data_IF_488269944285
#
_entry.id   IF_488269944285
#
_cell.length_a   1.000
_cell.length_b   1.000
_cell.length_c   1.000
_cell.angle_alpha   90.00
_cell.angle_beta   90.00
_cell.angle_gamma   90.00
#
_symmetry.space_group_name_H-M   'P 1'
#
loop_
_entity.id
_entity.type
_entity.pdbx_description
1 polymer ?
#
# COMPACT_ATOMS: atom_id res chain seq x y z
N UNK A 1 -32.22 -30.44 -2.74
CA UNK A 1 -31.17 -30.96 -3.49
C UNK A 1 -30.77 -29.47 -4.42
N UNK A 2 -32.14 -29.01 -5.38
CA UNK A 2 -31.78 -27.76 -6.10
C UNK A 2 -31.39 -26.67 -5.08
N UNK A 3 -31.72 -26.14 -4.13
CA UNK A 3 -31.47 -25.03 -3.15
C UNK A 3 -30.10 -25.03 -2.55
N UNK A 4 -29.83 -26.25 -2.15
CA UNK A 4 -28.08 -26.59 -1.61
C UNK A 4 -27.64 -25.87 -2.67
N UNK A 5 -27.43 -26.55 -4.02
CA UNK A 5 -26.39 -25.78 -4.91
C UNK A 5 -26.95 -24.54 -5.02
N UNK A 6 -27.74 -23.64 -5.18
CA UNK A 6 -27.79 -22.32 -4.99
C UNK A 6 -27.03 -21.64 -4.20
N UNK A 7 -27.36 -22.51 -3.15
CA UNK A 7 -26.39 -21.64 -2.03
C UNK A 7 -24.96 -21.94 -1.51
N UNK A 8 -24.30 -22.51 -2.17
CA UNK A 8 -23.16 -22.91 -2.77
C UNK A 8 -22.91 -21.96 -3.45
N UNK A 9 -23.27 -21.99 -4.83
CA UNK A 9 -22.96 -21.43 -5.68
C UNK A 9 -22.84 -19.64 -5.03
N UNK A 10 -24.30 -19.11 -4.30
CA UNK A 10 -24.11 -17.54 -3.70
C UNK A 10 -22.62 -17.47 -2.57
N UNK A 11 -22.75 -18.51 -1.71
CA UNK A 11 -21.70 -18.70 -1.05
C UNK A 11 -20.27 -18.25 -1.43
N UNK A 12 -19.73 -19.47 -2.91
CA UNK A 12 -18.51 -18.81 -3.70
C UNK A 12 -18.57 -17.54 -4.26
N UNK A 13 -19.61 -17.06 -4.77
CA UNK A 13 -19.60 -15.80 -5.29
C UNK A 13 -19.29 -14.41 -4.51
N UNK A 14 -19.86 -15.04 -3.00
CA UNK A 14 -19.41 -14.24 -1.98
C UNK A 14 -17.58 -14.19 -1.40
N UNK A 15 -17.35 -15.36 -1.64
CA UNK A 15 -15.85 -15.68 -1.46
C UNK A 15 -15.20 -15.42 -2.29
N UNK A 16 -15.59 -15.58 -3.65
CA UNK A 16 -14.73 -14.55 -4.94
C UNK A 16 -14.60 -12.71 -4.47
N UNK A 17 -15.74 -12.13 -4.18
CA UNK A 17 -15.66 -11.11 -3.56
C UNK A 17 -15.19 -10.36 -2.49
N UNK A 18 -14.80 -11.15 -1.48
CA UNK A 18 -14.10 -10.95 0.08
C UNK A 18 -12.90 -11.31 -0.80
N UNK A 19 -12.56 -12.06 -1.64
CA UNK A 19 -10.99 -12.41 -1.70
C UNK A 19 -10.52 -11.32 -2.79
N UNK A 20 -11.05 -10.44 -3.69
CA UNK A 20 -10.73 -9.20 -4.38
C UNK A 20 -10.84 -8.02 -2.94
N UNK A 21 -11.74 -8.52 -2.77
CA UNK A 21 -11.77 -7.17 -1.57
C UNK A 21 -10.06 -7.01 -0.26
N UNK A 22 -9.97 -8.12 0.25
CA UNK A 22 -8.99 -8.72 1.14
C UNK A 22 -7.52 -8.62 -0.16
N UNK A 23 -7.03 -8.82 -1.27
CA UNK A 23 -6.26 -8.38 -1.86
C UNK A 23 -6.39 -6.86 -1.80
N UNK A 24 -7.09 -6.22 -2.41
CA UNK A 24 -6.91 -4.67 -2.57
C UNK A 24 -6.67 -4.53 -0.74
N UNK A 25 -6.59 -4.67 -0.22
CA UNK A 25 -6.32 -4.02 1.35
C UNK A 25 -5.16 -4.80 1.30
N UNK A 26 -4.50 -5.85 1.53
CA UNK A 26 -3.09 -6.40 1.14
C UNK A 26 -2.35 -5.22 0.08
N UNK A 27 -2.58 -5.23 -1.14
CA UNK A 27 -2.13 -4.19 -1.97
C UNK A 27 -1.96 -2.54 -1.60
N UNK A 28 -2.68 -2.03 -0.54
CA UNK A 28 -2.81 -0.65 -0.02
C UNK A 28 -1.88 -1.19 1.18
N UNK A 29 -2.17 -1.66 1.79
CA UNK A 29 -0.96 -1.62 2.91
C UNK A 29 0.74 -1.84 2.25
N UNK A 30 0.73 -2.58 1.28
CA UNK A 30 2.38 -2.67 0.72
C UNK A 30 2.41 -1.35 0.12
N UNK A 31 1.83 -0.88 -0.85
CA UNK A 31 1.88 0.23 -1.31
C UNK A 31 2.38 1.77 0.00
N UNK A 32 1.33 1.51 0.86
CA UNK A 32 1.88 2.44 2.27
C UNK A 32 3.10 2.07 2.71
N UNK A 33 3.41 1.12 3.08
CA UNK A 33 5.40 0.44 3.79
C UNK A 33 5.93 0.93 2.47
N UNK A 34 5.94 0.85 0.94
CA UNK A 34 7.01 0.85 0.17
C UNK A 34 6.89 2.95 0.22
N UNK A 35 5.79 3.15 0.01
CA UNK A 35 5.64 4.59 -0.14
C UNK A 35 6.62 4.91 1.42
N UNK A 36 6.40 4.38 2.39
CA UNK A 36 6.95 4.94 3.98
C UNK A 36 8.61 4.73 3.58
N UNK A 37 8.84 3.57 3.17
CA UNK A 37 10.27 3.03 2.81
C UNK A 37 11.18 4.09 2.38
N UNK A 38 10.65 4.70 0.90
CA UNK A 38 11.34 5.56 0.01
C UNK A 38 11.30 6.65 0.55
N UNK A 39 10.24 7.22 1.26
CA UNK A 39 10.42 8.63 1.67
C UNK A 39 11.15 8.56 3.12
N UNK A 40 11.11 7.54 3.87
CA UNK A 40 12.36 7.49 4.72
C UNK A 40 13.79 7.58 4.27
N UNK A 41 13.95 6.93 2.95
CA UNK A 41 15.09 6.51 2.57
C UNK A 41 15.57 7.74 1.83
N UNK A 42 14.92 8.85 1.48
CA UNK A 42 14.70 10.08 0.44
C UNK A 42 15.19 11.31 1.59
N UNK A 43 14.42 11.08 2.69
CA UNK A 43 14.36 12.53 3.30
C UNK A 43 15.57 12.00 4.84
N UNK A 44 16.35 10.86 4.76
CA UNK A 44 17.30 10.95 5.54
C UNK A 44 18.61 11.19 5.30
N UNK A 45 19.35 11.99 5.29
CA UNK A 45 20.97 12.47 5.53
C UNK A 45 21.91 11.57 5.56
N UNK A 46 22.30 11.19 4.65
CA UNK A 46 23.21 9.71 4.51
C UNK A 46 24.60 10.29 5.48
N UNK A 47 25.29 11.11 5.01
CA UNK A 47 26.45 11.66 5.39
C UNK A 47 26.59 11.54 6.95
N UNK A 48 25.39 12.59 7.42
CA UNK A 48 25.20 12.56 8.74
C UNK A 48 24.85 10.92 9.39
N UNK A 49 24.07 10.57 8.80
CA UNK A 49 24.15 9.05 9.48
C UNK A 49 25.49 7.99 9.58
N UNK A 50 26.10 8.21 8.22
CA UNK A 50 27.27 7.42 8.17
C UNK A 50 28.80 8.17 9.11
N UNK A 51 28.86 9.51 9.50
CA UNK A 51 29.67 9.98 10.85
C UNK A 51 28.78 10.06 11.80
N UNK A 52 28.02 8.88 12.19
CA UNK A 52 27.66 8.86 13.37
C UNK A 52 26.72 9.94 14.08
N UNK A 53 26.12 11.22 13.26
CA UNK A 53 25.84 12.33 14.11
C UNK A 53 24.06 12.20 14.37
N UNK A 54 23.50 12.81 14.94
CA UNK A 54 21.93 12.19 14.96
C UNK A 54 21.06 12.29 13.38
N UNK A 55 20.42 11.26 12.85
CA UNK A 55 20.02 10.96 11.56
C UNK A 55 18.47 12.40 11.81
N UNK A 56 18.84 13.28 11.24
CA UNK A 56 17.61 14.12 10.50
C UNK A 56 16.65 13.77 9.55
N UNK A 57 15.25 14.39 9.56
CA UNK A 57 14.66 13.53 8.64
C UNK A 57 13.95 15.16 8.18
N UNK A 58 14.41 15.48 6.70
CA UNK A 58 13.58 16.34 5.79
C UNK A 58 12.02 16.07 5.64
N UNK A 59 11.20 16.79 6.49
CA UNK A 59 10.18 16.23 6.43
C UNK A 59 8.99 16.79 4.67
N UNK A 60 9.85 17.80 4.42
CA UNK A 60 9.06 18.26 2.94
C UNK A 60 9.14 17.53 1.72
N UNK A 61 10.78 17.07 2.09
CA UNK A 61 11.32 15.78 0.76
C UNK A 61 10.51 14.70 1.19
N UNK A 62 10.30 13.77 2.42
CA UNK A 62 10.08 13.30 3.11
C UNK A 62 8.65 12.70 2.32
N UNK A 63 8.04 13.97 2.36
CA UNK A 63 5.96 14.30 1.87
C UNK A 63 6.53 13.94 0.22
N UNK A 64 7.17 14.47 -0.22
CA UNK A 64 6.99 14.40 -1.70
C UNK A 64 7.60 13.46 -2.53
N UNK A 65 8.01 12.74 -1.61
CA UNK A 65 8.65 11.59 -2.13
C UNK A 65 6.84 10.09 -1.70
N UNK A 66 6.76 10.47 -0.80
CA UNK A 66 5.53 9.39 -0.21
C UNK A 66 4.40 9.87 -1.32
N UNK A 67 4.25 10.92 -1.72
CA UNK A 67 3.09 11.65 -2.60
C UNK A 67 3.04 10.89 -4.42
N UNK A 68 4.45 10.84 -4.14
CA UNK A 68 5.13 10.60 -5.79
C UNK A 68 4.99 8.71 -5.51
N UNK A 69 5.36 8.30 -4.68
CA UNK A 69 5.67 6.82 -5.21
C UNK A 69 3.60 6.23 -4.89
N UNK A 70 3.27 6.75 -3.91
CA UNK A 70 1.85 6.70 -3.55
C UNK A 70 0.74 6.86 -5.59
N UNK A 71 0.98 7.75 -5.99
CA UNK A 71 0.64 8.22 -7.30
C UNK A 71 0.83 7.21 -8.43
N UNK A 72 2.77 6.82 -8.29
CA UNK A 72 3.18 5.77 -9.36
C UNK A 72 2.30 4.56 -9.05
N UNK A 73 2.07 4.21 -8.20
CA UNK A 73 1.49 2.72 -7.67
C UNK A 73 -0.37 2.66 -7.53
N UNK A 74 -1.00 3.89 -7.88
CA UNK A 74 -1.95 3.86 -7.36
C UNK A 74 -3.12 3.32 -8.54
N UNK A 75 -3.69 2.40 -8.86
CA UNK A 75 -4.41 1.01 -9.44
C UNK A 75 -5.56 2.00 -10.25
N UNK A 76 -5.34 2.25 -11.54
CA UNK A 76 -6.02 3.40 -12.58
C UNK A 76 -7.46 2.57 -12.81
N UNK A 77 -7.69 1.43 -11.85
CA UNK A 77 -9.35 0.46 -11.61
C UNK A 77 -9.83 1.46 -10.99
N UNK A 78 -9.32 2.44 -9.61
CA UNK A 78 -10.17 2.77 -8.30
C UNK A 78 -10.14 4.19 -8.52
N UNK A 79 -11.26 4.50 -9.65
CA UNK A 79 -12.12 6.00 -9.32
C UNK A 79 -12.60 6.11 -7.89
N UNK A 80 -12.33 7.26 -7.33
CA UNK A 80 -12.98 8.22 -5.81
C UNK A 80 -14.56 8.50 -6.61
#
# INVERSE_FOLDING_TARGET
MPAAVLIVLVLAAMAIDLAHLQLGQRQLRSMAADAANDAAGAGVDVEALRAGQPVQLDPALAEAVARRTAAAQWPSSVTP
#
